data_IF_193496428798
#
_entry.id   IF_193496428798
#
_cell.length_a   1.000
_cell.length_b   1.000
_cell.length_c   1.000
_cell.angle_alpha   90.00
_cell.angle_beta   90.00
_cell.angle_gamma   90.00
#
_symmetry.space_group_name_H-M   'P 1'
#
loop_
_entity.id
_entity.type
_entity.pdbx_description
1 polymer ?
#
# COMPACT_ATOMS: atom_id res chain seq x y z
N UNK A 1 33.00 49.07 -16.85
CA UNK A 1 32.90 48.05 -15.33
C UNK A 1 31.96 46.89 -15.31
N UNK A 2 30.40 47.58 -16.16
CA UNK A 2 30.09 46.72 -15.55
C UNK A 2 29.80 45.38 -16.86
N UNK A 3 30.21 45.59 -18.38
CA UNK A 3 30.42 44.65 -19.12
C UNK A 3 30.95 43.39 -18.70
N UNK A 4 31.88 43.33 -17.76
CA UNK A 4 32.46 41.78 -17.24
C UNK A 4 31.38 41.71 -15.93
N UNK A 5 31.26 42.78 -15.03
CA UNK A 5 29.86 42.10 -14.23
C UNK A 5 28.97 41.22 -14.70
N UNK A 6 28.39 41.44 -15.58
CA UNK A 6 27.39 40.51 -16.02
C UNK A 6 27.76 39.10 -16.39
N UNK A 7 28.69 38.59 -17.23
CA UNK A 7 29.05 37.56 -17.68
C UNK A 7 29.63 37.15 -16.02
N UNK A 8 29.99 37.19 -15.31
CA UNK A 8 30.55 36.71 -14.06
C UNK A 8 29.77 36.28 -12.92
N UNK A 9 28.84 36.63 -12.87
CA UNK A 9 27.48 36.72 -12.32
C UNK A 9 26.95 35.89 -13.12
N UNK A 10 26.81 35.61 -14.21
CA UNK A 10 25.99 34.71 -14.90
C UNK A 10 26.88 33.65 -14.77
N UNK A 11 27.93 33.28 -14.68
CA UNK A 11 28.97 32.31 -14.58
C UNK A 11 28.36 31.62 -13.62
N UNK A 12 29.00 32.29 -12.22
CA UNK A 12 28.70 32.11 -10.66
C UNK A 12 27.40 31.33 -10.25
N UNK A 13 26.73 32.38 -10.95
CA UNK A 13 24.93 31.69 -11.04
C UNK A 13 25.18 30.23 -11.52
N UNK A 14 25.53 30.04 -12.39
CA UNK A 14 25.71 28.58 -12.79
C UNK A 14 26.22 27.62 -12.04
N UNK A 15 27.56 27.51 -12.13
CA UNK A 15 28.30 27.04 -11.46
C UNK A 15 28.33 26.57 -10.22
N UNK A 16 27.49 27.35 -9.05
CA UNK A 16 27.20 27.26 -7.54
C UNK A 16 25.78 27.12 -7.89
N UNK A 17 24.43 27.64 -8.69
CA UNK A 17 23.10 27.24 -9.09
C UNK A 17 22.69 25.82 -9.47
N UNK A 18 23.43 25.77 -10.60
CA UNK A 18 23.40 23.63 -10.75
C UNK A 18 23.82 22.63 -10.04
N UNK A 19 25.04 23.02 -9.32
CA UNK A 19 25.20 21.96 -8.05
C UNK A 19 24.32 22.06 -7.00
N UNK A 20 24.19 23.35 -6.71
CA UNK A 20 22.61 23.51 -5.11
C UNK A 20 21.47 23.04 -6.12
N UNK A 21 21.16 23.00 -7.15
CA UNK A 21 19.89 23.03 -7.50
C UNK A 21 19.88 21.28 -7.49
N UNK A 22 20.98 20.39 -7.69
CA UNK A 22 21.62 18.69 -7.71
C UNK A 22 21.53 18.42 -6.39
N UNK A 23 21.85 19.41 -5.44
CA UNK A 23 21.89 18.71 -4.12
C UNK A 23 20.64 19.38 -3.22
N UNK A 24 20.29 19.79 -3.88
CA UNK A 24 18.20 20.10 -3.26
C UNK A 24 17.77 18.82 -3.53
N UNK A 25 17.33 18.85 -4.58
CA UNK A 25 17.04 17.21 -5.19
C UNK A 25 17.35 16.03 -4.53
N UNK A 26 18.93 16.05 -4.82
CA UNK A 26 19.72 15.03 -3.67
C UNK A 26 19.13 14.28 -2.22
N UNK A 27 18.82 15.82 -1.80
CA UNK A 27 18.68 15.99 -0.58
C UNK A 27 16.90 15.78 -0.06
N UNK A 28 16.03 15.84 -1.14
CA UNK A 28 14.76 15.66 -1.14
C UNK A 28 14.58 14.26 -1.13
N UNK A 29 15.50 13.74 -2.30
CA UNK A 29 15.14 12.27 -2.68
C UNK A 29 15.30 11.50 -1.38
N UNK A 30 16.77 11.80 -0.78
CA UNK A 30 16.70 10.71 0.20
C UNK A 30 15.67 11.51 1.89
N UNK A 31 15.43 12.69 1.49
CA UNK A 31 14.72 12.65 2.71
C UNK A 31 12.95 11.89 2.02
N UNK A 32 12.86 11.97 1.57
CA UNK A 32 11.79 10.87 0.67
C UNK A 32 11.80 9.30 0.45
N UNK A 33 12.57 9.31 0.75
CA UNK A 33 13.29 7.70 0.94
C UNK A 33 13.05 7.42 2.43
N UNK A 34 12.40 7.94 3.30
CA UNK A 34 12.34 7.87 4.60
C UNK A 34 10.90 6.99 4.74
N UNK A 35 10.38 6.77 3.42
CA UNK A 35 8.71 6.04 3.85
C UNK A 35 9.12 4.34 3.99
N UNK A 36 9.93 3.95 3.67
CA UNK A 36 9.95 2.45 3.83
C UNK A 36 9.64 1.88 5.60
N UNK A 37 9.96 2.44 6.39
CA UNK A 37 9.73 2.22 7.75
C UNK A 37 8.73 2.73 8.65
N UNK A 38 8.16 3.69 7.64
CA UNK A 38 6.84 4.37 8.14
C UNK A 38 5.32 3.45 7.69
N UNK A 39 5.95 3.15 6.33
CA UNK A 39 5.20 2.33 5.44
C UNK A 39 4.69 0.93 6.15
N UNK A 40 5.88 0.36 6.77
CA UNK A 40 5.80 -0.89 7.46
C UNK A 40 4.91 -1.14 8.66
N UNK A 41 5.13 0.29 9.62
CA UNK A 41 3.98 0.39 10.61
C UNK A 41 2.78 0.68 10.20
N UNK A 42 2.47 1.35 9.04
CA UNK A 42 1.26 1.75 8.28
C UNK A 42 0.55 0.32 8.32
N UNK A 43 1.16 -0.42 7.39
CA UNK A 43 0.57 -1.84 7.40
C UNK A 43 0.33 -2.77 8.32
N UNK A 44 1.23 -2.72 9.07
CA UNK A 44 1.12 -3.68 10.62
C UNK A 44 -0.23 -3.03 11.65
N UNK A 45 -0.13 -1.50 11.26
CA UNK A 45 -1.47 -0.69 11.81
C UNK A 45 -2.96 -1.35 11.34
N UNK A 46 -2.85 -1.11 9.84
CA UNK A 46 -3.95 -1.28 9.09
C UNK A 46 -4.18 -3.28 9.11
N UNK A 47 -3.08 -3.92 9.35
CA UNK A 47 -3.59 -5.43 9.66
C UNK A 47 -4.32 -5.57 10.98
N UNK A 48 -3.82 -4.83 12.36
CA UNK A 48 -4.29 -4.94 13.52
C UNK A 48 -5.95 -4.37 13.58
N UNK A 49 -5.92 -3.24 12.46
CA UNK A 49 -7.50 -2.94 12.68
C UNK A 49 -7.99 -3.58 11.61
N UNK A 50 -8.16 -4.66 10.36
CA UNK A 50 -8.70 -5.68 10.00
C UNK A 50 -8.92 -6.65 11.17
N UNK A 51 -7.88 -7.07 11.94
CA UNK A 51 -8.00 -8.08 12.86
C UNK A 51 -9.41 -8.08 13.96
N UNK A 52 -9.22 -6.85 14.29
CA UNK A 52 -10.31 -6.19 14.83
C UNK A 52 -11.67 -6.21 14.42
N UNK A 53 -11.33 -5.60 13.67
CA UNK A 53 -12.71 -5.69 12.17
C UNK A 53 -13.39 -7.21 12.04
N UNK A 54 -12.82 -7.76 11.83
CA UNK A 54 -12.93 -9.52 11.52
C UNK A 54 -13.77 -10.06 12.86
N UNK A 55 -12.88 -9.81 14.43
CA UNK A 55 -13.20 -10.10 15.54
C UNK A 55 -14.75 -9.79 15.50
N UNK A 56 -15.28 -8.15 15.74
CA UNK A 56 -16.58 -7.88 15.89
C UNK A 56 -17.88 -8.41 14.64
N UNK A 57 -17.27 -8.60 13.32
CA UNK A 57 -18.22 -9.10 12.60
C UNK A 57 -18.19 -10.36 12.48
N UNK A 58 -17.71 -11.29 14.03
CA UNK A 58 -18.45 -12.40 14.58
C UNK A 58 -19.38 -12.21 15.23
N UNK A 59 -19.75 -10.85 15.74
CA UNK A 59 -20.67 -10.89 16.83
C UNK A 59 -22.13 -10.12 15.51
N UNK A 60 -21.69 -9.39 14.56
CA UNK A 60 -22.04 -9.01 13.77
C UNK A 60 -23.21 -10.54 13.28
N UNK A 61 -22.45 -11.34 13.01
CA UNK A 61 -22.61 -12.64 12.25
C UNK A 61 -23.91 -13.55 13.00
N UNK A 62 -23.73 -12.95 14.28
CA UNK A 62 -24.27 -13.74 15.75
C UNK A 62 -25.57 -13.44 15.77
N UNK A 63 -25.67 -12.14 15.30
CA UNK A 63 -26.95 -11.20 15.85
C UNK A 63 -27.80 -11.08 14.60
N UNK A 64 -27.13 -10.96 13.39
CA UNK A 64 -27.85 -11.03 12.28
C UNK A 64 -28.71 -12.49 11.75
N UNK A 65 -27.53 -13.68 12.67
CA UNK A 65 -28.85 -14.83 12.37
C UNK A 65 -29.40 -15.41 13.26
N UNK A 66 -29.46 -14.45 14.33
CA UNK A 66 -30.86 -14.16 15.27
C UNK A 66 -31.65 -14.16 15.06
N UNK A 67 -31.81 -12.75 14.15
CA UNK A 67 -32.72 -11.58 13.58
C UNK A 67 -33.31 -12.51 12.00
N UNK A 68 -31.93 -13.38 11.49
CA UNK A 68 -32.94 -13.70 10.55
C UNK A 68 -32.20 -15.01 9.99
N UNK A 69 -33.16 -16.20 10.63
CA UNK A 69 -32.50 -18.04 10.84
C UNK A 69 -31.81 -17.88 9.21
N UNK A 70 -32.90 -17.53 7.94
CA UNK A 70 -31.81 -18.23 6.46
C UNK A 70 -30.65 -17.12 6.11
N UNK A 71 -30.14 -15.97 7.11
CA UNK A 71 -29.16 -15.40 6.31
C UNK A 71 -27.46 -16.71 6.13
N UNK A 72 -27.25 -16.01 5.04
CA UNK A 72 -26.31 -17.19 4.47
C UNK A 72 -24.82 -16.18 4.80
N UNK A 73 -23.63 -16.20 5.46
CA UNK A 73 -22.72 -15.40 5.25
C UNK A 73 -21.74 -15.32 3.43
N UNK A 74 -22.04 -14.38 3.25
CA UNK A 74 -21.27 -14.08 2.01
C UNK A 74 -19.81 -14.08 1.55
N UNK A 75 -19.40 -14.48 2.48
CA UNK A 75 -17.53 -14.56 2.46
C UNK A 75 -17.48 -16.26 2.46
N UNK A 76 -18.59 -17.07 2.87
CA UNK A 76 -18.47 -18.73 3.06
C UNK A 76 -19.29 -19.30 1.55
N UNK A 77 -20.10 -18.95 1.10
CA UNK A 77 -20.64 -19.26 0.07
C UNK A 77 -19.84 -19.43 -1.24
N UNK A 78 -18.34 -18.65 -1.27
CA UNK A 78 -17.38 -18.81 -2.67
C UNK A 78 -16.39 -19.81 -2.46
N UNK A 79 -16.05 -20.46 -1.02
CA UNK A 79 -15.46 -21.84 -0.58
C UNK A 79 -16.13 -22.88 -0.61
N UNK A 80 -17.53 -23.03 0.11
CA UNK A 80 -18.23 -24.23 -0.12
C UNK A 80 -19.17 -24.45 -1.54
N UNK A 81 -19.30 -23.82 -2.24
CA UNK A 81 -19.36 -23.83 -3.54
C UNK A 81 -18.60 -24.05 -4.83
N UNK A 82 -17.49 -24.80 -3.95
CA UNK A 82 -16.70 -25.50 -5.48
C UNK A 82 -16.95 -26.79 -5.44
N UNK A 83 -17.84 -26.96 -6.68
CA UNK A 83 -18.46 -28.71 -6.84
C UNK A 83 -16.92 -29.60 -6.85
N UNK A 84 -16.60 -30.48 -5.74
CA UNK A 84 -15.93 -31.25 -5.81
C UNK A 84 -15.61 -32.18 -7.03
N UNK A 85 -14.92 -31.43 -7.39
CA UNK A 85 -14.53 -32.04 -9.24
C UNK A 85 -13.77 -33.45 -8.61
N UNK A 86 -14.64 -34.52 -8.60
CA UNK A 86 -13.83 -35.89 -8.51
C UNK A 86 -13.43 -35.77 -9.98
N UNK A 87 -11.83 -36.04 -9.27
CA UNK A 87 -11.32 -36.30 -10.35
C UNK A 87 -11.34 -37.88 -10.61
N UNK A 88 -12.57 -38.58 -10.86
CA UNK A 88 -12.63 -39.85 -11.63
C UNK A 88 -11.46 -40.58 -12.38
N UNK A 89 -10.60 -41.14 -11.33
CA UNK A 89 -9.17 -41.96 -12.16
C UNK A 89 -9.46 -42.87 -12.82
N UNK A 90 -10.34 -42.76 -13.85
CA UNK A 90 -11.12 -43.95 -14.87
C UNK A 90 -10.49 -44.08 -15.83
N UNK A 91 -8.92 -43.64 -15.80
CA UNK A 91 -7.98 -43.67 -16.84
C UNK A 91 -6.61 -43.89 -16.93
N UNK A 92 -6.60 -45.39 -16.38
CA UNK A 92 -5.20 -45.92 -16.38
C UNK A 92 -4.80 -46.85 -15.88
N UNK A 93 -5.44 -47.74 -16.17
CA UNK A 93 -4.98 -49.34 -16.90
C UNK A 93 -5.69 -50.36 -16.62
#
# INVERSE_FOLDING_TARGET
MEDVLGPVMVVGMLFVGLPWLILHYVTKWKSAATLPVEDERLLEDLYDLARRLEDRMHTVERIVAADNPDWRPAIRSERDDEPRLDYRKDRSN
#
